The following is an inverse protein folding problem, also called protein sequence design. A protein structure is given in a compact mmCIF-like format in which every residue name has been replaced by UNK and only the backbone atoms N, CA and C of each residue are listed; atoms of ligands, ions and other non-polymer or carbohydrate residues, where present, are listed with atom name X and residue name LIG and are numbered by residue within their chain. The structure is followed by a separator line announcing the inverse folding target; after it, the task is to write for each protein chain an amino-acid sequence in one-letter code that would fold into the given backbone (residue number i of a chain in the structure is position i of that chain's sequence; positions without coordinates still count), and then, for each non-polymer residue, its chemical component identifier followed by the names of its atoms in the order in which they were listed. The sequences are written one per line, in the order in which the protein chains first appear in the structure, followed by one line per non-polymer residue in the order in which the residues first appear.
data_IF_277987939142
#
_entry.id   IF_277987939142
#
_cell.length_a   1.000
_cell.length_b   1.000
_cell.length_c   1.000
_cell.angle_alpha   90.00
_cell.angle_beta   90.00
_cell.angle_gamma   90.00
#
_symmetry.space_group_name_H-M   'P 1'
#
loop_
_entity.id
_entity.type
_entity.pdbx_description
1 polymer ?
#
# COMPACT_ATOMS: atom_id res chain seq x y z
N UNK A 1 6.94 -27.00 19.86
CA UNK A 1 8.23 -25.94 19.46
C UNK A 1 7.77 -25.32 18.01
N UNK A 2 6.95 -23.46 18.12
CA UNK A 2 6.82 -23.22 16.39
C UNK A 2 8.08 -22.85 15.61
N UNK A 3 7.47 -23.08 14.64
CA UNK A 3 8.64 -22.36 13.69
C UNK A 3 8.40 -21.18 13.51
N UNK A 4 9.18 -20.69 13.25
CA UNK A 4 9.07 -19.14 12.57
C UNK A 4 9.32 -18.83 11.31
N UNK A 5 9.45 -17.93 10.34
CA UNK A 5 9.63 -17.88 9.25
C UNK A 5 9.74 -16.06 8.84
N UNK A 6 10.93 -15.43 8.67
CA UNK A 6 11.22 -14.09 8.34
C UNK A 6 10.86 -13.18 6.97
N UNK A 7 9.81 -12.21 6.94
CA UNK A 7 9.77 -12.09 5.33
C UNK A 7 10.96 -10.87 5.07
N UNK A 8 11.53 -10.62 3.90
CA UNK A 8 12.30 -9.01 3.73
C UNK A 8 11.67 -8.89 2.38
N UNK A 9 11.52 -7.89 2.09
CA UNK A 9 11.23 -7.10 0.79
C UNK A 9 12.07 -6.11 0.79
N UNK A 10 12.63 -6.06 -0.79
CA UNK A 10 13.10 -4.94 -0.96
C UNK A 10 12.85 -4.30 -2.38
N UNK A 11 13.23 -3.39 -2.57
CA UNK A 11 12.81 -2.57 -3.65
C UNK A 11 14.04 -2.05 -4.47
N UNK A 12 14.13 -2.60 -5.48
CA UNK A 12 14.90 -1.62 -6.56
C UNK A 12 14.33 -0.53 -7.45
N UNK A 13 14.77 0.83 -7.56
CA UNK A 13 13.97 2.10 -7.42
C UNK A 13 13.90 2.58 -8.76
N UNK A 14 13.01 3.08 -9.03
CA UNK A 14 13.01 4.01 -10.68
C UNK A 14 12.68 5.49 -9.87
N UNK A 15 13.10 6.42 -10.14
CA UNK A 15 12.70 7.81 -9.67
C UNK A 15 11.13 8.16 -9.82
N UNK A 16 10.79 8.57 -8.59
CA UNK A 16 8.97 9.26 -9.12
C UNK A 16 7.99 7.99 -8.93
N UNK A 17 8.14 7.05 -8.94
CA UNK A 17 7.50 5.67 -8.97
C UNK A 17 6.76 5.58 -7.62
N UNK A 18 5.19 5.35 -7.34
CA UNK A 18 5.38 4.67 -5.89
C UNK A 18 4.99 3.23 -6.04
N UNK A 19 5.66 2.28 -5.40
CA UNK A 19 5.72 1.02 -5.36
C UNK A 19 5.90 0.67 -3.93
N UNK A 20 4.88 0.25 -2.96
CA UNK A 20 4.87 -0.12 -1.79
C UNK A 20 4.47 -1.65 -1.79
N UNK A 21 5.39 -2.47 -1.00
CA UNK A 21 4.46 -4.01 -0.89
C UNK A 21 4.36 -3.99 1.07
N UNK A 22 3.39 -4.95 1.12
CA UNK A 22 2.80 -5.22 3.07
C UNK A 22 2.95 -6.50 2.96
N UNK A 23 2.99 -7.23 4.05
CA UNK A 23 2.18 -8.60 4.04
C UNK A 23 0.54 -8.12 4.77
N UNK A 24 -0.41 -9.11 3.64
CA UNK A 24 -1.61 -9.03 4.17
C UNK A 24 -1.81 -9.37 5.77
N UNK A 25 -1.97 -8.29 6.97
CA UNK A 25 -2.05 -8.60 8.25
C UNK A 25 -3.49 -9.44 8.75
N UNK A 26 -5.01 -9.36 7.46
CA UNK A 26 -6.30 -9.85 7.76
C UNK A 26 -5.96 -11.51 7.26
N UNK A 27 -5.53 -11.25 5.88
CA UNK A 27 -5.57 -12.80 5.37
C UNK A 27 -4.44 -13.67 5.92
N UNK A 28 -3.57 -13.12 6.44
CA UNK A 28 -2.44 -14.18 7.35
C UNK A 28 -3.38 -14.36 8.85
N UNK A 29 -4.16 -13.68 9.11
CA UNK A 29 -4.53 -13.45 10.46
C UNK A 29 -3.30 -13.10 11.84
N UNK A 30 -2.82 -11.62 10.98
CA UNK A 30 -1.73 -11.11 11.65
C UNK A 30 -0.08 -11.94 12.15
N UNK A 31 0.09 -13.40 11.56
CA UNK A 31 1.11 -13.90 11.29
C UNK A 31 2.26 -12.75 10.46
N UNK A 32 3.19 -13.27 10.93
CA UNK A 32 4.71 -12.90 10.03
C UNK A 32 5.87 -14.27 10.02
N UNK A 33 5.47 -15.20 10.54
CA UNK A 33 5.94 -16.50 10.17
C UNK A 33 4.52 -17.58 9.67
N UNK A 34 5.09 -18.41 8.90
CA UNK A 34 4.34 -19.68 8.54
C UNK A 34 4.82 -21.05 8.29
N UNK A 35 4.14 -21.71 8.89
CA UNK A 35 4.31 -23.28 8.26
C UNK A 35 4.45 -23.65 6.71
N UNK A 36 5.44 -24.72 6.81
CA UNK A 36 5.44 -25.25 5.41
C UNK A 36 4.18 -26.06 4.85
N UNK A 37 3.98 -25.51 3.33
CA UNK A 37 2.77 -25.48 2.80
C UNK A 37 1.46 -24.25 2.68
N UNK A 38 2.03 -23.26 3.99
CA UNK A 38 1.12 -22.47 4.39
C UNK A 38 0.90 -21.42 3.13
N UNK A 39 -0.10 -20.86 2.51
CA UNK A 39 0.16 -19.57 1.57
C UNK A 39 0.25 -18.48 2.35
N UNK A 40 1.46 -17.63 1.65
CA UNK A 40 1.30 -16.54 2.53
C UNK A 40 0.70 -15.33 1.29
N UNK A 41 -0.05 -14.58 1.98
CA UNK A 41 -0.78 -13.55 0.92
C UNK A 41 0.25 -11.83 1.43
N UNK A 42 0.30 -11.15 0.74
CA UNK A 42 1.18 -9.96 0.64
C UNK A 42 0.16 -9.06 -0.36
N UNK A 43 0.38 -7.15 -0.59
CA UNK A 43 -0.58 -6.44 -0.72
C UNK A 43 0.42 -5.74 -1.48
N UNK A 44 0.78 -5.00 -3.08
CA UNK A 44 1.32 -4.09 -3.57
C UNK A 44 0.30 -3.29 -4.13
N UNK A 45 0.38 -1.54 -3.65
CA UNK A 45 0.28 -0.68 -4.06
C UNK A 45 1.14 -0.05 -4.95
N UNK A 46 0.62 0.33 -5.99
CA UNK A 46 1.76 1.13 -7.17
C UNK A 46 0.85 1.75 -8.19
N UNK A 47 1.16 2.66 -8.83
CA UNK A 47 0.71 3.21 -9.97
C UNK A 47 1.80 3.67 -11.29
N UNK A 48 2.77 2.43 -11.19
CA UNK A 48 3.48 1.83 -12.11
C UNK A 48 3.69 0.69 -11.84
N UNK A 49 3.50 -0.36 -13.25
CA UNK A 49 3.45 -1.28 -13.77
C UNK A 49 4.84 -2.34 -12.49
N UNK A 50 4.84 -3.60 -12.55
CA UNK A 50 6.46 -4.28 -11.92
C UNK A 50 5.70 -5.57 -12.52
N UNK A 51 7.54 -6.03 -11.77
CA UNK A 51 7.50 -7.36 -11.99
C UNK A 51 7.51 -8.26 -10.61
N UNK A 52 7.57 -9.20 -10.27
CA UNK A 52 7.98 -10.01 -8.81
C UNK A 52 8.69 -11.03 -9.13
N UNK A 53 9.70 -10.86 -8.18
CA UNK A 53 10.90 -12.56 -8.45
C UNK A 53 11.03 -12.80 -6.88
N UNK A 54 10.83 -14.07 -7.06
CA UNK A 54 11.46 -14.81 -5.73
C UNK A 54 12.35 -15.37 -5.53
N UNK A 55 12.83 -15.58 -4.18
CA UNK A 55 13.87 -16.26 -4.25
C UNK A 55 13.85 -17.91 -4.03
N UNK A 56 12.52 -18.29 -4.08
CA UNK A 56 11.79 -19.67 -3.80
C UNK A 56 9.74 -19.71 -3.32
N UNK A 57 9.36 -20.36 -3.95
CA UNK A 57 8.18 -20.35 -4.32
C UNK A 57 7.24 -20.34 -5.53
N UNK A 58 6.42 -19.66 -5.54
CA UNK A 58 5.66 -19.49 -6.86
C UNK A 58 4.61 -18.81 -6.30
N UNK A 59 4.63 -17.05 -7.06
CA UNK A 59 3.72 -16.51 -6.51
C UNK A 59 2.52 -16.37 -8.04
N UNK A 60 1.39 -16.93 -7.47
CA UNK A 60 0.21 -16.95 -8.09
C UNK A 60 -0.21 -15.53 -8.23
N UNK A 61 -1.13 -15.23 -9.44
CA UNK A 61 -1.37 -13.64 -9.95
C UNK A 61 -0.63 -12.68 -10.18
N UNK A 62 0.61 -12.73 -10.75
CA UNK A 62 1.58 -12.03 -11.68
C UNK A 62 0.34 -11.08 -12.38
N UNK A 63 0.11 -9.93 -11.27
CA UNK A 63 -0.89 -9.08 -12.14
C UNK A 63 -0.09 -8.25 -13.08
N UNK A 64 -0.17 -8.42 -14.65
CA UNK A 64 0.18 -7.41 -15.75
C UNK A 64 -0.91 -6.03 -15.90
N UNK A 65 -0.63 -5.11 -15.89
CA UNK A 65 -2.38 -3.83 -16.34
C UNK A 65 -2.44 -4.42 -17.07
N UNK A 66 -2.69 -5.03 -17.83
CA UNK A 66 -3.51 -5.99 -18.92
C UNK A 66 -4.62 -6.77 -18.14
N UNK A 67 -4.46 -7.27 -16.88
CA UNK A 67 -5.46 -8.14 -15.79
C UNK A 67 -6.44 -7.40 -14.91
N UNK A 68 -5.71 -6.20 -14.90
CA UNK A 68 -6.62 -5.41 -14.02
C UNK A 68 -8.21 -5.47 -13.29
N UNK A 69 -8.72 -6.73 -14.24
CA UNK A 69 -10.08 -6.90 -13.52
C UNK A 69 -10.57 -7.96 -12.19
N UNK A 70 -8.81 -8.31 -11.72
CA UNK A 70 -9.38 -8.93 -10.70
C UNK A 70 -9.58 -7.74 -9.50
N UNK A 71 -10.91 -8.36 -8.31
CA UNK A 71 -10.92 -7.22 -7.62
C UNK A 71 -9.65 -6.04 -6.56
N UNK A 72 -9.60 -5.16 -7.18
CA UNK A 72 -9.23 -4.37 -6.38
C UNK A 72 -9.83 -4.06 -4.97
N UNK A 73 -9.82 -4.81 -3.42
CA UNK A 73 -9.92 -4.87 -2.73
C UNK A 73 -9.64 -3.03 -2.20
N UNK A 74 -10.53 -2.10 -1.74
CA UNK A 74 -10.34 -0.85 -1.70
C UNK A 74 -10.99 -0.50 -0.33
N UNK A 75 -10.06 -0.84 0.99
CA UNK A 75 -9.49 -0.65 2.60
C UNK A 75 -9.91 1.04 2.60
N UNK A 76 -10.83 1.60 3.53
CA UNK A 76 -11.02 2.27 4.13
C UNK A 76 -9.69 2.77 5.05
N UNK A 77 -9.21 3.52 4.57
CA UNK A 77 -7.65 4.09 5.81
C UNK A 77 -8.29 4.93 6.72
N UNK A 78 -7.75 5.30 7.79
CA UNK A 78 -7.75 6.43 8.29
C UNK A 78 -6.48 7.25 8.92
N UNK A 79 -6.31 8.57 8.52
CA UNK A 79 -4.74 8.96 8.59
C UNK A 79 -5.38 10.31 9.56
N UNK A 80 -4.48 11.07 10.24
CA UNK A 80 -4.76 12.24 10.73
C UNK A 80 -3.32 12.91 10.43
N UNK A 81 -3.40 14.11 9.86
CA UNK A 81 -2.45 14.90 8.99
C UNK A 81 -2.27 16.26 9.64
N UNK A 82 -1.38 16.60 9.50
CA UNK A 82 -1.07 17.95 10.03
C UNK A 82 -1.04 18.68 8.64
N UNK A 83 -1.96 20.16 8.54
CA UNK A 83 -1.51 20.81 7.24
C UNK A 83 -0.45 21.64 7.91
N UNK A 84 0.62 22.39 7.54
CA UNK A 84 1.56 23.20 7.90
C UNK A 84 2.05 24.14 6.47
N UNK A 85 2.35 25.02 6.95
CA UNK A 85 2.80 26.03 5.81
C UNK A 85 3.41 26.08 4.74
N UNK A 86 3.08 25.90 3.90
CA UNK A 86 3.59 26.10 2.36
C UNK A 86 3.85 24.64 1.88
N UNK A 87 3.40 23.56 2.37
CA UNK A 87 3.14 22.23 2.02
C UNK A 87 2.08 21.11 1.75
N UNK A 88 1.73 21.11 1.15
CA UNK A 88 0.69 19.85 1.12
C UNK A 88 1.18 18.54 1.95
N UNK A 89 0.72 18.10 3.10
CA UNK A 89 1.01 16.49 3.72
C UNK A 89 1.21 15.74 3.03
N UNK A 90 1.63 14.61 3.20
CA UNK A 90 2.31 13.17 2.48
C UNK A 90 1.26 12.54 3.23
N UNK A 91 0.90 11.15 2.62
CA UNK A 91 -0.08 10.53 3.13
C UNK A 91 1.40 8.92 3.36
N UNK A 92 1.01 8.37 4.30
CA UNK A 92 1.76 7.33 4.23
C UNK A 92 1.29 6.03 2.95
N UNK A 93 0.07 5.71 2.87
CA UNK A 93 -0.63 5.33 2.28
C UNK A 93 -0.83 5.89 0.52
N UNK A 94 -1.25 4.53 -0.27
CA UNK A 94 -1.45 4.74 -1.92
C UNK A 94 -2.81 5.61 -1.97
N UNK A 95 -3.10 6.66 -2.37
CA UNK A 95 -4.45 7.22 -2.97
C UNK A 95 -4.61 7.10 -4.47
N UNK A 96 -5.10 5.96 -4.80
CA UNK A 96 -5.80 5.93 -6.03
C UNK A 96 -7.10 5.48 -6.15
N UNK A 97 -8.11 6.36 -6.49
CA UNK A 97 -9.49 5.55 -6.47
C UNK A 97 -9.06 5.36 -7.61
N UNK A 98 -10.22 4.08 -7.80
CA UNK A 98 -10.84 3.66 -9.01
C UNK A 98 -12.43 4.40 -9.49
N UNK A 99 -12.82 5.41 -8.30
CA UNK A 99 -13.30 6.70 -8.80
C UNK A 99 -12.67 7.79 -9.00
N UNK A 100 -13.46 8.88 -9.27
CA UNK A 100 -12.49 10.35 -9.47
C UNK A 100 -11.65 10.27 -8.74
N UNK A 101 -10.45 11.25 -8.37
CA UNK A 101 -9.72 11.75 -7.62
C UNK A 101 -9.98 12.36 -6.54
N UNK A 102 -11.23 13.24 -6.63
CA UNK A 102 -11.50 14.23 -6.15
C UNK A 102 -12.36 13.45 -4.82
N UNK A 103 -12.87 12.58 -5.45
CA UNK A 103 -13.71 11.50 -4.71
C UNK A 103 -13.50 10.08 -3.97
N UNK A 104 -11.73 10.41 -3.79
CA UNK A 104 -11.21 9.51 -3.30
C UNK A 104 -11.36 9.92 -1.44
N UNK A 105 -11.09 10.94 -1.03
CA UNK A 105 -11.55 11.31 0.24
C UNK A 105 -12.93 10.98 0.64
N UNK A 106 -13.42 10.04 1.43
CA UNK A 106 -14.73 9.44 1.50
C UNK A 106 -15.47 10.59 3.36
N UNK A 107 -14.09 10.90 4.04
CA UNK A 107 -15.02 11.52 4.98
C UNK A 107 -13.84 12.61 5.79
N UNK A 108 -13.97 13.61 6.45
CA UNK A 108 -13.03 14.27 7.40
C UNK A 108 -13.56 15.34 8.45
N UNK A 109 -12.65 15.10 9.66
CA UNK A 109 -13.27 16.16 10.52
C UNK A 109 -11.83 16.98 11.03
N UNK A 110 -11.91 18.32 10.98
CA UNK A 110 -11.01 18.92 11.58
C UNK A 110 -10.82 19.29 12.80
N UNK A 111 -9.74 18.97 13.28
CA UNK A 111 -9.27 19.87 14.41
C UNK A 111 -8.58 20.68 14.56
N UNK A 112 -8.77 21.99 15.11
CA UNK A 112 -8.38 23.18 15.30
C UNK A 112 -9.01 23.82 13.78
N UNK A 113 -8.17 24.95 13.14
CA UNK A 113 -8.66 25.63 12.12
C UNK A 113 -9.06 24.69 10.96
N UNK A 114 -11.18 25.08 10.25
CA UNK A 114 -10.89 24.34 9.28
C UNK A 114 -10.54 25.06 7.90
N UNK A 115 -9.36 24.41 7.13
CA UNK A 115 -9.14 24.86 6.09
C UNK A 115 -9.60 24.59 4.74
N UNK A 116 -10.89 24.35 4.96
CA UNK A 116 -12.20 23.93 3.99
C UNK A 116 -11.84 22.46 3.77
N UNK A 117 -12.30 21.86 2.23
CA UNK A 117 -12.28 20.45 2.05
C UNK A 117 -11.14 20.29 1.39
N UNK A 118 -10.82 18.95 1.58
CA UNK A 118 -9.22 18.22 1.38
C UNK A 118 -9.65 17.65 -0.01
N UNK A 119 -8.49 17.76 -0.67
CA UNK A 119 -8.50 16.71 -2.23
C UNK A 119 -7.31 16.67 -2.22
N UNK A 120 -7.09 15.10 -2.87
CA UNK A 120 -5.35 14.55 -3.11
C UNK A 120 -5.05 15.40 -4.21
N UNK A 121 -3.57 15.56 -4.30
CA UNK A 121 -2.82 16.29 -5.72
C UNK A 121 -1.67 15.24 -6.08
N UNK A 122 -1.99 14.15 -5.74
CA UNK A 122 -0.91 12.82 -6.14
C UNK A 122 -1.65 11.79 -5.66
N UNK A 123 -0.77 11.18 -6.21
CA UNK A 123 -0.74 9.13 -5.48
C UNK A 123 -1.11 9.21 -3.58
N UNK A 124 0.09 10.35 -3.51
CA UNK A 124 0.53 9.89 -1.57
C UNK A 124 0.27 11.90 -0.87
N UNK A 125 -0.32 12.38 -1.83
CA UNK A 125 -0.09 13.92 -1.37
C UNK A 125 -2.06 14.67 -1.68
N UNK A 126 -2.53 15.07 -0.57
CA UNK A 126 -3.46 15.95 -0.34
C UNK A 126 -3.47 17.32 0.22
N UNK A 127 -4.46 18.08 -0.43
CA UNK A 127 -4.43 19.54 0.13
C UNK A 127 -5.46 20.00 0.24
N UNK A 128 -5.82 21.11 1.91
CA UNK A 128 -7.06 21.79 1.84
C UNK A 128 -7.18 22.64 1.14
N UNK A 129 -8.36 23.43 0.68
CA UNK A 129 -9.04 24.35 -0.27
C UNK A 129 -8.34 25.44 0.02
N UNK A 130 -8.31 25.93 1.49
CA UNK A 130 -8.12 27.28 2.09
C UNK A 130 -6.42 26.92 2.66
N UNK A 131 -5.56 26.04 2.04
CA UNK A 131 -4.27 25.67 2.83
C UNK A 131 -3.50 27.12 2.01
N UNK A 132 -2.93 28.03 2.79
CA UNK A 132 -1.70 28.57 2.45
C UNK A 132 -0.83 29.41 3.25
N UNK A 133 0.20 29.97 2.80
CA UNK A 133 1.79 30.02 3.99
C UNK A 133 1.15 30.63 5.53
N UNK A 134 -0.11 30.84 5.81
CA UNK A 134 -0.28 31.33 7.16
C UNK A 134 -0.92 30.35 8.02
N UNK A 135 -1.47 29.24 7.14
CA UNK A 135 -2.71 28.35 7.43
C UNK A 135 -1.71 26.95 8.50
N UNK A 136 -2.63 27.16 9.72
CA UNK A 136 -2.10 25.48 10.18
C UNK A 136 -3.61 24.98 10.77
N UNK A 137 -3.43 23.38 10.32
CA UNK A 137 -4.58 22.76 10.92
C UNK A 137 -3.93 21.29 10.83
N UNK A 138 -5.19 20.24 11.49
CA UNK A 138 -5.22 19.50 11.79
C UNK A 138 -6.32 18.53 11.42
N UNK A 139 -6.47 17.40 10.60
CA UNK A 139 -7.50 16.50 10.44
C UNK A 139 -7.04 15.26 10.24
N UNK A 140 -8.04 14.58 10.80
CA UNK A 140 -8.32 13.04 10.36
C UNK A 140 -9.49 12.85 8.95
N UNK A 141 -8.26 12.32 8.06
CA UNK A 141 -9.12 12.40 7.10
C UNK A 141 -9.35 10.61 6.63
N UNK A 142 -10.13 10.24 5.82
CA UNK A 142 -10.82 8.76 5.27
C UNK A 142 -10.76 8.98 4.11
N UNK A 143 -9.74 7.89 3.45
CA UNK A 143 -9.71 7.91 2.26
C UNK A 143 -9.48 5.97 1.42
N UNK A 144 -9.86 5.89 0.26
CA UNK A 144 -9.71 5.07 -0.19
C UNK A 144 -8.28 4.25 -0.82
N UNK A 145 -7.75 3.30 -0.72
CA UNK A 145 -6.77 2.97 -1.30
C UNK A 145 -6.94 1.70 -2.43
N UNK A 146 -5.80 1.76 -3.26
CA UNK A 146 -6.08 0.71 -4.30
C UNK A 146 -4.26 -0.46 -4.22
N UNK A 147 -4.98 -1.69 -3.76
CA UNK A 147 -3.76 -2.57 -3.84
C UNK A 147 -3.85 -3.87 -4.41
N UNK A 148 -3.13 -4.62 -5.26
CA UNK A 148 -2.80 -5.72 -5.46
C UNK A 148 -2.99 -7.00 -4.88
N UNK A 149 -3.20 -8.10 -4.61
CA UNK A 149 -3.09 -9.24 -3.50
C UNK A 149 -2.57 -10.25 -4.73
N UNK A 150 -1.34 -10.30 -3.84
CA UNK A 150 -0.83 -11.81 -4.60
C UNK A 150 -0.77 -12.69 -3.01
N UNK A 151 -0.18 -13.94 -3.35
CA UNK A 151 -0.40 -15.59 -2.51
C UNK A 151 1.26 -16.06 -3.22
N UNK A 152 2.10 -16.09 -2.16
CA UNK A 152 2.95 -16.77 -2.45
C UNK A 152 3.14 -18.18 -1.83
N UNK A 153 3.11 -19.28 -2.20
CA UNK A 153 3.33 -20.85 -1.94
C UNK A 153 4.45 -21.18 -1.93
N UNK A 154 5.05 -21.50 -0.65
CA UNK A 154 6.41 -21.83 -0.53
C UNK A 154 6.71 -23.59 -1.27
N UNK A 155 7.72 -23.49 -1.94
CA UNK A 155 8.00 -25.16 -2.16
C UNK A 155 7.79 -26.46 -0.87
N UNK A 156 7.27 -27.47 -1.17
CA UNK A 156 7.49 -28.68 -0.56
C UNK A 156 8.72 -29.40 -0.40
N UNK A 157 9.72 -28.89 -0.90
CA UNK A 157 10.91 -29.44 -0.71
C UNK A 157 11.78 -28.42 0.26
N UNK A 158 11.40 -27.19 0.91
CA UNK A 158 11.96 -26.28 2.12
C UNK A 158 12.14 -27.32 3.46
N UNK A 159 12.95 -26.84 4.18
CA UNK A 159 13.54 -27.16 5.80
C UNK A 159 12.64 -26.87 6.60
N UNK A 160 12.51 -27.00 8.01
CA UNK A 160 11.57 -26.54 8.41
C UNK A 160 11.88 -25.22 9.28
N UNK A 161 12.81 -24.36 9.20
CA UNK A 161 12.68 -23.22 9.09
C UNK A 161 13.39 -22.82 7.41
N UNK A 162 12.96 -21.70 7.31
CA UNK A 162 13.68 -21.07 5.69
C UNK A 162 12.89 -19.34 5.73
N UNK A 163 13.51 -18.87 4.93
CA UNK A 163 13.31 -17.49 4.60
C UNK A 163 12.99 -17.22 2.87
N UNK A 164 12.17 -16.71 2.57
CA UNK A 164 11.87 -16.34 0.89
C UNK A 164 11.72 -15.02 0.96
N UNK A 165 13.12 -14.68 0.35
CA UNK A 165 13.37 -13.07 -0.49
C UNK A 165 12.04 -13.01 -1.96
N UNK A 166 11.24 -11.80 -1.47
CA UNK A 166 9.81 -11.15 -2.50
C UNK A 166 10.81 -9.87 -2.65
N UNK A 167 11.34 -10.13 -4.39
CA UNK A 167 11.63 -8.80 -4.86
C UNK A 167 10.99 -8.09 -5.82
N UNK A 168 10.43 -7.02 -5.41
CA UNK A 168 9.22 -6.18 -6.36
C UNK A 168 10.56 -4.85 -7.40
N UNK A 169 10.35 -5.06 -8.48
CA UNK A 169 11.32 -3.96 -9.69
C UNK A 169 9.58 -3.27 -10.13
N UNK A 170 9.93 -1.84 -10.14
CA UNK A 170 8.78 -1.35 -11.24
C UNK A 170 9.63 -1.41 -13.02
N UNK A 171 8.82 -2.05 -14.10
CA UNK A 171 8.88 -1.68 -15.46
C UNK A 171 8.62 -0.93 -16.28
N UNK A 172 9.13 -0.24 -16.85
CA UNK A 172 9.05 0.83 -18.04
C UNK A 172 8.12 0.18 -19.36
#
# INVERSE_FOLDING_TARGET
MGASATFVIDFGSIEDAYLVAELDEIKNGGKTSFVKGDSVHFRISADVDYEIETSAGLVSNPISKDNLNSPVDEPVENEVLTFVKGESPGTSKYIKPTVPVEDAITAETWYGNNLGQIRPTGTTNVQAANADTETLGIASITYVTEYYEHELTAPASMTDVYHILVYIKAVA
#
